data_IF_174729503287
#
_entry.id   IF_174729503287
#
_cell.length_a   1.000
_cell.length_b   1.000
_cell.length_c   1.000
_cell.angle_alpha   90.00
_cell.angle_beta   90.00
_cell.angle_gamma   90.00
#
_symmetry.space_group_name_H-M   'P 1'
#
loop_
_entity.id
_entity.type
_entity.pdbx_description
1 polymer ?
#
# COMPACT_ATOMS: atom_id res chain seq x y z
N UNK A 1 0.85 -9.37 33.22
CA UNK A 1 0.34 -9.82 31.81
C UNK A 1 1.02 -9.87 30.90
N UNK A 2 1.23 -11.11 30.54
CA UNK A 2 2.19 -11.64 29.19
C UNK A 2 2.26 -10.80 28.31
N UNK A 3 3.32 -10.31 28.00
CA UNK A 3 3.74 -9.00 26.57
C UNK A 3 4.53 -10.09 25.48
N UNK A 4 3.69 -11.14 24.34
CA UNK A 4 3.86 -11.32 23.42
C UNK A 4 4.71 -10.59 22.53
N UNK A 5 5.88 -10.89 22.35
CA UNK A 5 7.12 -10.42 21.91
C UNK A 5 6.82 -10.96 20.10
N UNK A 6 6.07 -10.42 19.19
CA UNK A 6 5.78 -11.32 18.44
C UNK A 6 6.33 -10.59 17.13
N UNK A 7 7.88 -11.10 16.34
CA UNK A 7 8.47 -11.02 15.50
C UNK A 7 7.94 -10.78 14.03
N UNK A 8 8.60 -10.23 13.16
CA UNK A 8 7.73 -9.68 11.66
C UNK A 8 7.72 -11.27 11.19
N UNK A 9 8.16 -12.26 11.32
CA UNK A 9 8.42 -13.56 11.05
C UNK A 9 7.15 -13.77 11.06
N UNK A 10 6.89 -13.98 12.34
CA UNK A 10 5.41 -14.29 13.04
C UNK A 10 4.14 -14.05 12.22
N UNK A 11 3.92 -12.78 12.19
CA UNK A 11 3.60 -11.83 10.66
C UNK A 11 2.82 -12.29 9.35
N UNK A 12 4.39 -12.63 8.63
CA UNK A 12 4.15 -13.82 7.54
C UNK A 12 4.00 -14.79 7.50
N UNK A 13 4.33 -15.73 8.12
CA UNK A 13 3.84 -16.80 8.92
C UNK A 13 2.40 -17.61 8.90
N UNK A 14 1.43 -16.66 9.59
CA UNK A 14 0.15 -16.34 9.81
C UNK A 14 -0.49 -16.35 8.66
N UNK A 15 0.14 -15.56 7.93
CA UNK A 15 -0.94 -15.25 6.29
C UNK A 15 -0.54 -16.36 5.84
N UNK A 16 -0.02 -16.87 5.15
CA UNK A 16 0.59 -18.00 5.00
C UNK A 16 0.03 -19.36 4.80
N UNK A 17 -0.58 -19.47 6.49
CA UNK A 17 -1.05 -20.58 7.14
C UNK A 17 -2.51 -20.91 6.88
N UNK A 18 -3.34 -19.52 7.15
CA UNK A 18 -4.79 -19.27 6.89
C UNK A 18 -4.83 -19.14 5.02
N UNK A 19 -3.87 -19.39 4.17
CA UNK A 19 -4.19 -19.34 2.94
C UNK A 19 -4.01 -20.68 2.35
N UNK A 20 -3.44 -21.38 3.25
CA UNK A 20 -3.44 -23.05 2.82
C UNK A 20 -4.39 -23.93 3.68
N UNK A 21 -4.72 -23.39 4.37
CA UNK A 21 -6.21 -24.27 5.07
C UNK A 21 -7.25 -24.05 4.11
N UNK A 22 -7.74 -22.37 3.58
CA UNK A 22 -8.79 -22.35 2.82
C UNK A 22 -8.85 -22.85 1.18
N UNK A 23 -7.68 -23.81 0.75
CA UNK A 23 -7.52 -24.46 -0.19
C UNK A 23 -7.99 -25.60 0.07
N UNK A 24 -7.90 -26.48 0.94
CA UNK A 24 -7.52 -27.63 1.36
C UNK A 24 -9.50 -27.97 1.55
N UNK A 25 -10.27 -27.52 1.61
CA UNK A 25 -11.68 -27.81 1.74
C UNK A 25 -12.77 -27.56 0.57
N UNK A 26 -12.24 -27.75 -0.51
CA UNK A 26 -13.40 -27.79 -1.73
C UNK A 26 -13.22 -28.61 -2.77
N UNK A 27 -12.22 -29.70 -1.86
CA UNK A 27 -12.09 -31.06 -3.02
C UNK A 27 -12.75 -32.15 -2.16
N UNK A 28 -14.11 -32.51 -2.06
CA UNK A 28 -14.63 -33.52 -1.79
C UNK A 28 -15.30 -34.15 -3.10
N UNK A 29 -15.05 -35.16 -4.01
CA UNK A 29 -15.57 -36.04 -4.92
C UNK A 29 -16.44 -35.67 -5.43
N UNK A 30 -16.62 -35.67 -6.73
CA UNK A 30 -17.66 -36.42 -8.22
C UNK A 30 -17.26 -37.64 -8.97
N UNK A 31 -17.20 -38.68 -8.10
CA UNK A 31 -16.80 -39.43 -9.08
C UNK A 31 -18.24 -39.85 -9.74
N UNK A 32 -18.68 -39.47 -11.40
CA UNK A 32 -19.26 -39.71 -12.44
C UNK A 32 -18.81 -41.31 -12.78
N UNK A 33 -19.42 -41.94 -12.82
CA UNK A 33 -19.28 -43.41 -13.46
C UNK A 33 -19.87 -42.93 -14.86
N UNK A 34 -18.88 -43.54 -15.96
CA UNK A 34 -18.92 -43.50 -17.69
C UNK A 34 -19.54 -44.62 -17.72
N UNK A 35 -20.63 -45.25 -18.17
CA UNK A 35 -21.08 -46.57 -18.76
C UNK A 35 -20.47 -46.34 -20.86
N UNK A 36 -19.78 -47.03 -21.04
CA UNK A 36 -19.54 -46.97 -22.43
C UNK A 36 -20.15 -47.53 -23.25
N UNK A 37 -21.31 -46.92 -23.86
CA UNK A 37 -21.55 -47.30 -25.18
C UNK A 37 -20.83 -48.06 -26.46
N UNK A 38 -20.71 -49.35 -26.85
CA UNK A 38 -20.21 -49.38 -28.28
C UNK A 38 -21.34 -49.06 -29.34
N UNK A 39 -21.15 -47.46 -29.78
CA UNK A 39 -21.89 -47.78 -31.10
C UNK A 39 -20.54 -47.41 -32.21
N UNK A 40 -20.65 -48.59 -33.62
CA UNK A 40 -19.89 -48.22 -34.67
C UNK A 40 -19.95 -47.20 -35.05
N UNK A 41 -19.26 -45.73 -35.19
CA UNK A 41 -18.82 -44.64 -35.51
C UNK A 41 -18.09 -44.78 -36.88
N UNK A 42 -18.92 -44.87 -37.80
CA UNK A 42 -18.54 -44.45 -39.29
C UNK A 42 -17.51 -43.24 -39.91
N UNK A 43 -16.33 -43.09 -39.16
CA UNK A 43 -15.40 -41.98 -39.86
C UNK A 43 -15.66 -41.52 -40.98
N UNK A 44 -15.98 -40.61 -41.08
CA UNK A 44 -16.26 -39.29 -42.74
C UNK A 44 -14.65 -38.89 -41.97
N UNK A 45 -13.57 -38.71 -42.83
CA UNK A 45 -12.76 -37.65 -42.00
C UNK A 45 -13.08 -36.25 -42.49
N UNK A 46 -13.35 -35.59 -41.74
CA UNK A 46 -13.37 -34.10 -41.65
C UNK A 46 -12.22 -33.27 -42.40
N UNK A 47 -12.49 -32.88 -43.21
CA UNK A 47 -11.09 -32.16 -43.91
C UNK A 47 -11.30 -30.64 -43.64
N UNK A 48 -10.21 -30.45 -42.66
CA UNK A 48 -9.69 -28.90 -42.20
C UNK A 48 -9.30 -28.56 -43.25
N UNK A 49 -9.70 -27.37 -43.51
CA UNK A 49 -9.07 -26.49 -44.61
C UNK A 49 -8.73 -24.95 -43.58
N UNK A 50 -7.22 -24.88 -42.82
CA UNK A 50 -6.86 -23.82 -42.25
C UNK A 50 -6.15 -22.67 -43.50
N UNK A 51 -7.29 -21.77 -43.84
CA UNK A 51 -6.80 -20.09 -44.13
C UNK A 51 -6.27 -19.30 -43.46
N UNK A 52 -4.94 -19.27 -43.85
CA UNK A 52 -4.17 -17.76 -42.57
C UNK A 52 -4.56 -16.55 -43.40
N UNK A 53 -5.26 -16.50 -44.13
CA UNK A 53 -5.70 -15.12 -45.05
C UNK A 53 -6.87 -14.59 -44.26
N UNK A 54 -7.73 -15.10 -43.34
CA UNK A 54 -8.66 -15.13 -43.18
C UNK A 54 -8.90 -15.13 -41.61
N UNK A 55 -9.08 -13.89 -40.71
CA UNK A 55 -9.12 -13.55 -39.38
C UNK A 55 -10.38 -13.49 -38.92
N UNK A 56 -10.82 -14.34 -37.75
CA UNK A 56 -12.16 -14.50 -36.63
C UNK A 56 -12.41 -13.34 -36.40
N UNK A 57 -11.50 -12.47 -35.84
CA UNK A 57 -12.04 -11.12 -34.98
C UNK A 57 -10.45 -10.48 -35.29
N UNK A 58 -10.53 -8.83 -35.00
CA UNK A 58 -9.28 -8.44 -35.12
C UNK A 58 -8.53 -8.27 -34.10
N UNK A 59 -7.22 -8.51 -33.75
CA UNK A 59 -6.46 -8.49 -32.45
C UNK A 59 -6.65 -7.37 -31.81
N UNK A 60 -7.21 -7.25 -30.50
CA UNK A 60 -7.07 -5.60 -29.95
C UNK A 60 -6.37 -5.89 -28.94
N UNK A 61 -5.21 -5.10 -28.52
CA UNK A 61 -4.41 -4.97 -27.64
C UNK A 61 -4.80 -3.71 -27.04
N UNK A 62 -4.84 -3.90 -25.89
CA UNK A 62 -4.96 -2.80 -24.76
C UNK A 62 -3.48 -2.49 -23.57
N UNK A 63 -3.27 -1.54 -24.43
CA UNK A 63 -2.08 -0.93 -22.59
C UNK A 63 -2.45 -1.25 -21.72
N UNK A 64 -2.28 -1.40 -20.41
CA UNK A 64 -2.05 -1.82 -19.32
C UNK A 64 -1.36 -0.95 -18.33
N UNK A 65 -1.00 -0.76 -17.55
CA UNK A 65 -0.01 -0.01 -16.78
C UNK A 65 -0.58 0.28 -15.11
N UNK A 66 0.53 -0.33 -14.11
CA UNK A 66 0.90 -0.68 -13.12
C UNK A 66 1.33 0.37 -12.38
N UNK A 67 1.04 1.07 -11.45
CA UNK A 67 1.60 2.00 -10.63
C UNK A 67 2.14 1.54 -9.44
N UNK A 68 3.17 1.54 -9.16
CA UNK A 68 2.86 0.54 -7.66
C UNK A 68 3.68 2.17 -6.85
N UNK A 69 2.93 2.56 -5.87
CA UNK A 69 3.15 3.05 -4.73
C UNK A 69 4.77 3.68 -3.97
N UNK A 70 5.31 4.96 -4.33
CA UNK A 70 6.38 4.86 -4.37
C UNK A 70 6.53 6.54 -3.86
N UNK A 71 7.37 6.71 -2.89
CA UNK A 71 7.56 8.39 -1.95
C UNK A 71 8.15 9.09 -2.83
N UNK A 72 8.45 8.91 -4.30
CA UNK A 72 8.61 9.54 -5.49
C UNK A 72 7.55 9.91 -5.89
N UNK A 73 6.56 9.79 -6.05
CA UNK A 73 4.85 9.34 -6.69
C UNK A 73 3.98 10.26 -5.58
N UNK A 74 4.12 10.56 -4.44
CA UNK A 74 3.88 11.21 -3.41
C UNK A 74 3.52 12.88 -3.64
N UNK A 75 2.20 13.24 -3.81
CA UNK A 75 1.78 14.98 -4.11
C UNK A 75 2.96 15.81 -2.82
N UNK A 76 2.83 15.25 -1.70
CA UNK A 76 3.03 16.36 -0.90
C UNK A 76 4.53 16.24 -0.55
N UNK A 77 5.01 15.62 -0.88
CA UNK A 77 6.81 15.85 -0.73
C UNK A 77 7.99 15.51 -1.78
N UNK A 78 7.46 14.80 -2.93
CA UNK A 78 8.64 14.52 -4.33
C UNK A 78 8.43 15.86 -5.46
N UNK A 79 9.74 16.67 -4.83
CA UNK A 79 9.93 17.62 -6.15
C UNK A 79 9.49 16.86 -8.02
N UNK A 80 9.40 15.99 -8.05
CA UNK A 80 9.04 15.26 -9.21
C UNK A 80 7.47 14.63 -9.92
N UNK A 81 7.09 15.01 -8.27
CA UNK A 81 5.44 14.47 -9.00
C UNK A 81 4.56 14.74 -10.14
N UNK A 82 5.06 16.22 -10.06
CA UNK A 82 4.42 17.06 -11.52
C UNK A 82 4.63 16.28 -12.87
N UNK A 83 6.19 15.93 -13.04
CA UNK A 83 6.57 15.22 -14.30
C UNK A 83 6.23 13.81 -14.77
N UNK A 84 5.86 12.96 -12.79
CA UNK A 84 6.01 11.50 -13.40
C UNK A 84 4.15 11.78 -13.73
N UNK A 85 3.49 12.65 -13.17
CA UNK A 85 1.75 12.35 -13.50
C UNK A 85 1.59 12.95 -14.66
N UNK A 86 2.54 13.66 -15.37
CA UNK A 86 2.33 14.51 -16.39
C UNK A 86 2.70 13.53 -17.51
N UNK A 87 3.99 12.37 -17.75
CA UNK A 87 4.11 11.63 -18.28
C UNK A 87 3.36 10.43 -18.45
N UNK A 88 2.38 10.07 -17.54
CA UNK A 88 2.00 9.05 -17.08
C UNK A 88 0.63 9.27 -17.74
N UNK A 89 0.23 10.41 -18.17
CA UNK A 89 -0.83 10.63 -18.66
C UNK A 89 -0.72 10.81 -20.34
N UNK A 90 0.71 11.02 -20.47
CA UNK A 90 0.68 10.74 -22.13
C UNK A 90 1.02 9.70 -22.38
N UNK A 91 1.44 8.17 -21.56
CA UNK A 91 1.14 6.84 -22.21
C UNK A 91 -0.41 6.38 -22.52
N UNK A 92 -1.11 7.53 -22.62
CA UNK A 92 -2.29 7.01 -22.67
C UNK A 92 -2.87 5.74 -22.62
N UNK A 93 -2.65 5.07 -20.99
CA UNK A 93 -2.90 3.99 -20.99
C UNK A 93 -4.55 3.47 -20.94
N UNK A 94 -5.13 3.19 -21.49
CA UNK A 94 -6.92 2.86 -21.35
C UNK A 94 -7.18 2.38 -20.00
N UNK A 95 -6.16 1.34 -18.98
CA UNK A 95 -6.49 0.96 -17.75
C UNK A 95 -4.98 1.57 -17.19
N UNK A 96 -4.90 2.78 -16.11
CA UNK A 96 -4.53 2.52 -15.03
C UNK A 96 -4.74 2.22 -13.64
N UNK A 97 -4.07 0.66 -13.10
CA UNK A 97 -4.36 0.28 -11.68
C UNK A 97 -3.07 0.79 -10.81
N UNK A 98 -3.52 1.18 -9.71
CA UNK A 98 -2.98 1.72 -8.56
C UNK A 98 -2.85 -0.10 -7.62
N UNK A 99 -1.31 -0.42 -7.70
CA UNK A 99 -0.99 -1.39 -6.68
C UNK A 99 -0.06 -0.84 -5.48
N UNK A 100 -1.35 -0.96 -4.46
CA UNK A 100 -0.95 -0.67 -3.49
C UNK A 100 -0.01 -1.45 -2.69
N UNK A 101 1.22 -2.31 -2.34
CA UNK A 101 2.16 -2.90 -2.13
C UNK A 101 2.40 -2.94 -0.77
N UNK A 102 2.58 -4.02 0.01
CA UNK A 102 2.85 -3.82 1.51
C UNK A 102 3.62 -2.05 2.12
N UNK A 103 2.32 -2.14 3.50
CA UNK A 103 2.91 -1.20 4.17
C UNK A 103 4.44 -0.94 4.52
N UNK A 104 4.58 -0.16 3.85
CA UNK A 104 6.16 0.75 4.36
C UNK A 104 5.97 1.58 5.67
N UNK A 105 6.43 1.21 6.35
CA UNK A 105 6.31 1.81 8.02
C UNK A 105 6.37 3.85 7.38
N UNK A 106 4.90 4.32 7.64
CA UNK A 106 4.65 5.45 7.37
C UNK A 106 5.09 5.52 8.61
N UNK A 107 5.61 6.91 8.95
CA UNK A 107 5.47 8.14 10.17
C UNK A 107 4.08 8.75 9.58
N UNK A 108 2.92 8.87 10.39
CA UNK A 108 1.85 9.37 10.40
C UNK A 108 1.47 10.69 11.56
N UNK A 109 1.71 12.24 11.24
CA UNK A 109 2.02 12.75 12.56
C UNK A 109 0.36 13.59 12.10
N UNK A 110 -0.30 13.92 13.37
CA UNK A 110 -1.35 15.44 12.87
C UNK A 110 -1.13 15.80 14.30
N UNK A 111 -0.80 17.47 13.90
CA UNK A 111 -0.08 18.43 15.11
C UNK A 111 -1.43 19.71 15.04
N UNK A 112 -2.04 19.41 16.61
CA UNK A 112 -3.40 20.43 17.14
C UNK A 112 -2.71 22.00 16.89
N UNK A 113 -3.79 22.70 17.13
CA UNK A 113 -4.00 24.20 17.14
C UNK A 113 -3.09 24.95 18.22
N UNK A 114 -3.09 26.17 17.44
CA UNK A 114 -3.26 27.40 18.32
C UNK A 114 -3.05 28.77 17.23
N UNK A 115 -3.85 29.87 18.14
CA UNK A 115 -4.69 30.43 17.77
C UNK A 115 -5.43 31.13 16.19
N UNK A 116 -4.74 30.22 15.58
CA UNK A 116 -4.85 31.14 13.76
C UNK A 116 -5.07 29.85 12.30
N UNK A 117 -5.48 28.55 13.44
CA UNK A 117 -6.31 27.41 12.48
C UNK A 117 -5.67 26.99 11.35
N UNK A 118 -4.18 26.55 11.31
CA UNK A 118 -3.39 26.20 10.62
C UNK A 118 -2.61 24.77 11.02
N UNK A 119 -3.29 23.53 10.90
CA UNK A 119 -3.10 22.58 11.40
C UNK A 119 -1.82 22.01 10.22
N UNK A 120 -0.83 21.34 10.74
CA UNK A 120 0.44 20.64 10.10
C UNK A 120 -0.03 19.48 10.33
N UNK A 121 0.46 18.74 9.15
CA UNK A 121 0.44 16.90 9.23
C UNK A 121 1.95 16.61 8.30
N UNK A 122 1.74 15.71 8.22
CA UNK A 122 2.67 14.72 7.03
C UNK A 122 2.69 13.43 7.36
N UNK A 123 3.10 12.66 5.88
CA UNK A 123 3.30 11.08 6.21
C UNK A 123 4.10 10.70 5.67
N UNK A 124 5.35 10.24 5.55
CA UNK A 124 6.21 9.65 5.16
C UNK A 124 6.85 8.69 5.37
N UNK A 125 7.96 7.66 4.32
CA UNK A 125 7.75 6.76 4.17
C UNK A 125 9.20 6.17 5.14
N UNK A 126 9.77 4.78 5.44
CA UNK A 126 10.61 4.97 6.27
C UNK A 126 11.84 5.10 5.56
N UNK A 127 12.93 5.53 6.29
CA UNK A 127 14.39 6.32 5.87
C UNK A 127 14.27 7.65 5.16
N UNK A 128 12.76 8.09 5.19
CA UNK A 128 12.79 9.61 5.11
C UNK A 128 12.46 10.39 6.51
N UNK A 129 12.58 11.70 6.26
CA UNK A 129 12.30 12.83 7.27
C UNK A 129 10.74 13.44 7.16
N UNK A 130 10.15 13.51 7.96
CA UNK A 130 8.99 14.83 7.98
C UNK A 130 9.43 15.83 9.03
N UNK A 131 9.12 17.07 8.36
CA UNK A 131 9.86 18.57 8.76
C UNK A 131 8.30 18.85 8.98
N UNK A 132 8.43 19.86 10.28
CA UNK A 132 6.80 20.09 11.14
C UNK A 132 7.55 21.92 11.00
N UNK A 133 6.42 22.70 10.76
CA UNK A 133 7.43 24.21 11.32
C UNK A 133 6.22 25.66 11.28
N UNK A 134 6.13 26.03 12.51
CA UNK A 134 5.37 27.08 12.98
C UNK A 134 6.10 28.36 12.72
N UNK A 135 7.17 28.71 11.84
CA UNK A 135 7.31 29.77 11.70
C UNK A 135 6.50 30.85 11.10
N UNK A 136 5.30 30.24 10.02
CA UNK A 136 4.28 31.36 9.68
C UNK A 136 3.45 32.40 10.83
N UNK A 137 3.82 31.22 11.62
CA UNK A 137 2.93 31.96 12.45
C UNK A 137 3.55 32.98 14.15
N UNK A 138 4.48 32.34 14.11
CA UNK A 138 5.62 33.29 14.91
C UNK A 138 5.75 32.27 16.47
N UNK A 139 4.72 31.27 15.79
CA UNK A 139 4.67 30.31 17.51
C UNK A 139 5.51 29.21 17.39
N UNK A 140 5.42 28.24 18.60
CA UNK A 140 6.42 26.86 18.60
C UNK A 140 5.19 25.77 18.58
N UNK A 141 5.35 24.81 18.19
CA UNK A 141 4.43 23.47 18.26
C UNK A 141 4.73 23.20 19.76
N UNK A 142 3.32 23.56 19.74
CA UNK A 142 2.96 23.10 21.49
C UNK A 142 1.94 21.75 22.15
N UNK A 143 1.87 21.06 20.76
CA UNK A 143 1.17 19.45 21.44
C UNK A 143 1.24 19.19 20.27
N UNK A 144 1.03 17.73 19.81
CA UNK A 144 1.42 16.48 19.23
C UNK A 144 -0.30 15.76 19.30
N UNK A 145 -1.30 15.33 18.36
CA UNK A 145 -2.34 14.93 18.19
C UNK A 145 -2.65 13.93 18.62
N UNK A 146 -1.50 13.29 17.09
CA UNK A 146 -1.28 11.72 16.99
C UNK A 146 0.45 11.41 16.19
N UNK A 147 1.11 10.47 16.30
CA UNK A 147 2.41 9.99 15.99
C UNK A 147 1.90 9.02 15.80
N UNK A 148 2.41 7.84 14.78
CA UNK A 148 2.77 6.72 14.76
C UNK A 148 3.50 6.31 13.50
N UNK A 149 4.73 5.53 14.12
CA UNK A 149 5.25 4.70 13.38
C UNK A 149 5.35 3.38 12.79
N UNK A 150 4.82 3.07 11.60
CA UNK A 150 3.95 1.59 11.34
C UNK A 150 3.43 1.88 9.95
N UNK A 151 2.03 1.18 10.14
CA UNK A 151 0.80 0.80 9.31
C UNK A 151 0.01 1.93 8.67
N UNK A 152 0.13 3.22 9.72
CA UNK A 152 -0.48 4.14 9.93
C UNK A 152 -0.93 4.63 8.24
N UNK A 153 -2.27 5.06 8.29
CA UNK A 153 -3.27 5.35 7.03
C UNK A 153 -4.43 7.08 7.20
N UNK A 154 -4.77 7.37 6.36
CA UNK A 154 -5.86 8.48 6.65
C UNK A 154 -5.12 9.95 5.28
N UNK A 155 -6.47 10.76 5.84
CA UNK A 155 -5.77 12.27 5.44
C UNK A 155 -5.13 12.81 6.26
N UNK A 156 -4.34 14.17 6.33
CA UNK A 156 -4.20 15.25 7.49
C UNK A 156 -5.34 15.54 8.11
N UNK A 157 -5.20 15.58 9.71
CA UNK A 157 -6.00 16.05 10.29
C UNK A 157 -6.96 14.66 10.07
N UNK A 158 -7.10 13.07 9.71
CA UNK A 158 -8.01 12.09 10.56
C UNK A 158 -7.45 11.13 10.28
N UNK A 159 -6.00 11.00 10.55
CA UNK A 159 -5.01 10.44 10.64
C UNK A 159 -5.31 9.02 11.73
N UNK A 160 -5.07 7.53 11.47
CA UNK A 160 -5.62 6.63 11.95
C UNK A 160 -4.51 5.39 12.21
N UNK A 161 -4.26 5.30 13.12
CA UNK A 161 -3.35 4.13 13.84
C UNK A 161 -3.70 2.86 13.05
N UNK A 162 -2.21 2.04 12.61
CA UNK A 162 -2.64 0.82 11.91
C UNK A 162 -2.30 -0.15 12.78
N UNK A 163 -2.03 -1.45 12.44
CA UNK A 163 -2.01 -2.80 13.18
C UNK A 163 -0.51 -2.88 13.54
N UNK A 164 -0.02 -2.27 12.73
CA UNK A 164 1.94 -2.43 13.22
C UNK A 164 1.67 -0.13 13.51
N UNK A 165 2.19 -0.59 14.87
CA UNK A 165 2.43 0.67 15.70
C UNK A 165 3.64 0.88 16.16
N UNK A 166 4.38 1.57 16.54
CA UNK A 166 5.22 1.47 17.66
C UNK A 166 4.51 2.12 18.69
N UNK A 167 4.20 1.87 19.94
CA UNK A 167 3.44 2.52 21.14
C UNK A 167 4.41 3.69 22.08
N UNK A 168 5.63 3.67 21.40
CA UNK A 168 6.65 5.32 22.00
C UNK A 168 6.52 6.07 20.66
N UNK A 169 6.21 5.99 19.52
CA UNK A 169 6.03 6.98 18.35
C UNK A 169 5.32 8.40 19.33
N UNK A 170 4.34 8.80 19.65
CA UNK A 170 3.82 9.84 20.11
C UNK A 170 4.58 10.23 21.38
N UNK A 171 5.45 9.77 22.14
CA UNK A 171 6.32 9.90 23.22
C UNK A 171 7.92 10.73 23.15
N UNK A 172 8.03 9.73 21.25
CA UNK A 172 9.21 9.99 20.85
C UNK A 172 8.96 11.79 20.07
N UNK A 173 8.03 11.52 19.25
CA UNK A 173 7.71 12.73 19.00
C UNK A 173 7.22 14.16 19.47
N UNK A 174 6.88 14.13 20.67
CA UNK A 174 6.60 15.27 21.29
C UNK A 174 7.82 15.54 22.22
N UNK A 175 8.75 14.91 22.43
CA UNK A 175 9.80 14.83 22.96
C UNK A 175 11.09 15.73 21.99
N UNK A 176 10.59 16.02 20.84
CA UNK A 176 11.49 16.23 19.43
C UNK A 176 11.04 17.32 19.24
N UNK A 177 9.60 17.67 19.39
CA UNK A 177 8.98 18.60 18.78
C UNK A 177 8.12 20.06 19.83
N UNK A 178 7.81 18.99 20.58
CA UNK A 178 7.55 20.45 21.62
C UNK A 178 7.94 21.66 22.29
N UNK A 179 7.80 22.78 22.29
CA UNK A 179 8.38 23.95 22.17
C UNK A 179 9.42 24.82 21.24
N UNK A 180 9.29 23.72 19.87
CA UNK A 180 10.61 23.73 18.80
C UNK A 180 9.79 24.70 17.99
N UNK A 181 10.24 25.59 17.08
CA UNK A 181 9.67 26.26 15.86
C UNK A 181 9.37 25.84 14.72
N UNK A 182 10.52 24.82 14.94
CA UNK A 182 10.86 24.00 13.23
C UNK A 182 10.97 22.65 14.07
N UNK A 183 11.17 21.33 13.96
CA UNK A 183 11.37 19.71 13.74
C UNK A 183 11.47 18.84 12.67
N UNK A 184 12.98 18.43 12.32
CA UNK A 184 12.38 17.32 11.94
C UNK A 184 12.80 15.90 12.66
N UNK A 185 12.12 15.16 12.08
CA UNK A 185 11.66 13.54 12.34
C UNK A 185 11.53 12.73 11.63
N UNK A 186 13.41 11.84 11.61
CA UNK A 186 13.62 10.81 10.50
C UNK A 186 12.75 9.30 10.81
N UNK A 187 12.40 8.86 9.79
CA UNK A 187 11.10 7.37 10.17
C UNK A 187 12.37 6.58 9.65
N UNK A 188 12.95 6.00 10.89
CA UNK A 188 13.80 5.00 11.28
C UNK A 188 13.78 4.49 12.09
N UNK A 189 13.88 2.73 11.74
CA UNK A 189 13.42 1.89 12.91
C UNK A 189 14.64 2.17 14.17
N UNK A 190 15.89 2.43 14.11
CA UNK A 190 16.70 3.36 14.84
C UNK A 190 15.96 4.31 16.07
N UNK A 191 15.21 5.14 15.63
CA UNK A 191 14.80 5.84 16.62
C UNK A 191 13.56 5.64 17.14
N UNK A 192 12.79 4.59 16.36
CA UNK A 192 11.35 4.38 16.94
C UNK A 192 10.96 2.53 17.12
N UNK A 193 12.04 2.18 16.84
CA UNK A 193 12.03 0.91 16.91
C UNK A 193 11.69 0.09 15.86
N UNK A 194 11.47 -1.39 15.60
CA UNK A 194 10.31 -2.35 14.69
C UNK A 194 9.53 -2.64 15.30
N UNK A 195 8.38 -2.25 14.40
CA UNK A 195 6.76 -2.67 15.66
C UNK A 195 6.15 -3.51 14.74
#
# INVERSE_FOLDING_TARGET
MAAVRMNIIQCVLTIVLYRLTCTIAHISSISETYTKHHDHVQENPILIEVSWTIHDYNLHTIPTLQVVTNPLLARQFSPIYKEIFANLKQLNAEYARYAVWFPYPKIAIAELDPPSGLFQCGNVGEGFSINLSCEQSNGVISKVDFASYGTSSGACGQMQQGKCHAENSSEIVQRVCIGQQQCSIPATSDLFGDP
#
